data_IF_030187585507
#
_entry.id   IF_030187585507
#
_cell.length_a   1.000
_cell.length_b   1.000
_cell.length_c   1.000
_cell.angle_alpha   90.00
_cell.angle_beta   90.00
_cell.angle_gamma   90.00
#
_symmetry.space_group_name_H-M   'P 1'
#
loop_
_entity.id
_entity.type
_entity.pdbx_description
1 polymer ?
#
# COMPACT_ATOMS: atom_id res chain seq x y z
N UNK A 1 0.05 20.67 20.96
CA UNK A 1 0.67 20.70 19.18
C UNK A 1 1.11 22.10 18.67
N UNK A 2 1.99 22.23 18.54
CA UNK A 2 2.49 23.38 17.70
C UNK A 2 2.14 23.36 16.11
N UNK A 3 2.02 24.31 15.29
CA UNK A 3 1.69 24.24 14.27
C UNK A 3 2.35 25.68 13.47
N UNK A 4 3.33 26.61 12.50
CA UNK A 4 4.40 27.13 12.22
C UNK A 4 4.27 26.85 10.73
N UNK A 5 3.96 28.08 9.67
CA UNK A 5 3.75 28.21 8.69
C UNK A 5 5.19 29.05 8.23
N UNK A 6 5.47 28.10 7.26
CA UNK A 6 6.49 28.25 6.59
C UNK A 6 6.79 28.76 4.79
N UNK A 7 7.33 29.97 4.31
CA UNK A 7 7.11 30.44 2.77
C UNK A 7 7.89 29.71 2.39
N UNK A 8 7.37 29.17 1.03
CA UNK A 8 8.17 28.41 0.19
C UNK A 8 8.64 29.45 -0.73
N UNK A 9 9.42 29.96 -0.59
CA UNK A 9 9.82 30.86 -1.63
C UNK A 9 10.17 30.29 -3.38
N UNK A 10 9.63 30.35 -4.59
CA UNK A 10 9.40 30.13 -5.51
C UNK A 10 9.09 29.31 -6.14
N UNK A 11 7.72 28.59 -5.36
CA UNK A 11 7.02 27.54 -5.69
C UNK A 11 5.35 28.30 -5.26
N UNK A 12 4.48 28.60 -6.88
CA UNK A 12 3.04 29.67 -6.72
C UNK A 12 2.50 27.94 -6.02
N UNK A 13 2.54 27.27 -6.80
CA UNK A 13 1.70 26.35 -6.32
C UNK A 13 1.50 25.72 -5.01
N UNK A 14 2.44 25.46 -4.60
CA UNK A 14 2.83 25.19 -3.03
C UNK A 14 3.72 26.27 -2.43
N UNK A 15 3.16 27.39 -1.74
CA UNK A 15 3.67 28.31 -1.62
C UNK A 15 3.61 28.31 0.19
N UNK A 16 3.44 27.49 0.86
CA UNK A 16 4.09 27.50 2.17
C UNK A 16 4.15 25.74 2.44
N UNK A 17 5.04 25.58 3.71
CA UNK A 17 5.07 24.71 4.41
C UNK A 17 4.96 24.81 5.65
N UNK A 18 3.94 23.84 6.40
CA UNK A 18 3.42 23.72 7.46
C UNK A 18 4.29 22.52 8.04
N UNK A 19 5.30 23.38 9.00
CA UNK A 19 5.95 22.64 9.76
C UNK A 19 5.32 22.28 11.20
N UNK A 20 4.85 21.17 11.49
CA UNK A 20 4.10 20.42 13.17
C UNK A 20 5.13 19.94 13.71
N UNK A 21 5.40 20.36 14.89
CA UNK A 21 5.15 19.81 16.24
C UNK A 21 4.50 19.19 17.22
N UNK A 22 4.56 17.96 17.39
CA UNK A 22 3.31 17.11 18.11
C UNK A 22 4.55 15.96 19.65
N UNK A 23 5.58 17.46 19.76
CA UNK A 23 6.63 16.52 20.73
C UNK A 23 5.40 16.58 22.39
N UNK A 24 5.14 18.01 22.29
CA UNK A 24 4.01 17.88 23.44
C UNK A 24 3.20 17.08 23.73
N UNK A 25 2.40 16.27 22.39
CA UNK A 25 1.73 15.01 22.59
C UNK A 25 2.46 13.19 22.87
N UNK A 26 1.63 12.94 23.91
CA UNK A 26 2.06 11.85 24.10
C UNK A 26 2.10 10.55 22.72
N UNK A 27 3.03 10.68 21.39
CA UNK A 27 2.24 10.09 20.28
C UNK A 27 4.07 9.41 20.22
N UNK A 28 3.65 8.27 19.39
CA UNK A 28 4.85 7.31 19.45
C UNK A 28 5.77 8.07 17.78
N UNK A 29 7.01 8.27 18.08
CA UNK A 29 7.94 8.81 16.82
C UNK A 29 7.26 8.38 15.68
N UNK A 30 7.87 9.30 14.25
CA UNK A 30 8.18 10.49 14.47
C UNK A 30 7.00 11.51 15.02
N UNK A 31 7.27 12.85 15.68
CA UNK A 31 6.49 13.95 16.22
C UNK A 31 6.72 15.30 15.42
N UNK A 32 7.11 15.34 14.33
CA UNK A 32 7.83 16.75 13.70
C UNK A 32 7.44 16.47 11.99
N UNK A 33 6.85 17.04 11.33
CA UNK A 33 6.13 17.29 10.24
C UNK A 33 6.30 17.66 9.29
N UNK A 34 6.50 17.78 7.89
CA UNK A 34 6.35 19.10 6.80
C UNK A 34 6.10 18.78 5.67
N UNK A 35 4.50 19.33 5.86
CA UNK A 35 3.06 19.14 5.38
C UNK A 35 2.97 20.34 4.11
N UNK A 36 2.98 19.99 2.39
CA UNK A 36 2.91 20.93 1.85
C UNK A 36 1.82 21.66 1.80
N UNK A 37 1.70 23.22 2.28
CA UNK A 37 0.22 23.83 1.63
C UNK A 37 0.19 24.35 0.34
N UNK A 38 -0.24 23.97 -0.40
CA UNK A 38 -1.18 24.43 -1.87
C UNK A 38 -1.99 25.26 -1.79
N UNK A 39 -1.86 26.10 -2.94
CA UNK A 39 -2.85 27.30 -3.13
C UNK A 39 -3.60 27.08 -4.26
N UNK A 40 -4.91 27.04 -4.07
CA UNK A 40 -5.99 26.65 -5.14
C UNK A 40 -6.43 28.05 -5.76
N UNK A 41 -6.74 28.47 -7.10
CA UNK A 41 -7.51 29.45 -7.05
C UNK A 41 -8.78 28.76 -7.91
N UNK A 42 -10.06 29.46 -7.35
CA UNK A 42 -11.24 29.37 -8.06
C UNK A 42 -12.06 30.14 -8.63
N UNK A 43 -12.06 31.16 -9.74
CA UNK A 43 -12.06 31.89 -10.27
C UNK A 43 -10.88 32.91 -9.81
N UNK A 44 -11.47 34.03 -9.36
CA UNK A 44 -10.88 35.10 -8.45
C UNK A 44 -10.36 34.98 -7.03
N UNK A 45 -10.94 33.95 -6.36
CA UNK A 45 -10.85 33.72 -4.91
C UNK A 45 -9.74 32.77 -4.63
N UNK A 46 -8.31 33.07 -4.25
CA UNK A 46 -7.22 32.23 -3.62
C UNK A 46 -7.91 31.41 -2.22
N UNK A 47 -7.80 30.56 -2.24
CA UNK A 47 -7.38 29.46 -1.20
C UNK A 47 -6.61 28.65 -0.85
N UNK A 48 -6.47 27.88 0.79
CA UNK A 48 -4.97 27.32 0.48
C UNK A 48 -5.26 26.14 1.50
N UNK A 49 -4.94 24.74 0.81
CA UNK A 49 -5.34 23.73 1.33
C UNK A 49 -3.71 22.77 1.94
N UNK A 50 -4.45 21.79 2.86
CA UNK A 50 -3.18 20.68 2.78
C UNK A 50 -3.98 19.47 2.99
N UNK A 51 -2.73 18.30 2.61
CA UNK A 51 -3.45 17.23 2.60
C UNK A 51 -2.58 16.06 3.82
N UNK A 52 -3.46 15.72 4.92
CA UNK A 52 -2.86 15.10 5.94
C UNK A 52 -3.87 14.10 5.88
N UNK A 53 -2.71 12.93 5.39
CA UNK A 53 -3.40 11.19 5.68
C UNK A 53 -4.71 11.04 4.90
N UNK A 54 -4.41 11.77 3.66
CA UNK A 54 -5.74 11.77 2.93
C UNK A 54 -6.68 12.86 2.97
N UNK A 55 -6.83 13.32 4.54
CA UNK A 55 -7.76 14.10 4.68
C UNK A 55 -7.86 15.73 4.59
N UNK A 56 -8.57 16.39 4.21
CA UNK A 56 -8.18 17.77 3.04
C UNK A 56 -8.53 18.84 4.47
N UNK A 57 -7.21 20.04 5.19
CA UNK A 57 -8.07 20.85 5.69
C UNK A 57 -8.03 22.27 5.06
N UNK A 58 -9.07 22.83 4.53
CA UNK A 58 -9.24 24.05 3.71
C UNK A 58 -9.15 25.56 4.48
N UNK A 59 -8.57 26.27 3.70
CA UNK A 59 -9.32 27.60 4.48
C UNK A 59 -8.94 28.57 3.09
N UNK A 60 -9.24 30.08 3.49
CA UNK A 60 -9.33 31.25 2.66
C UNK A 60 -7.75 31.91 2.92
N UNK A 61 -7.39 32.00 4.06
CA UNK A 61 -6.33 32.62 3.96
C UNK A 61 -5.31 30.97 4.94
N UNK A 62 -4.00 31.76 4.40
CA UNK A 62 -2.88 30.45 5.42
C UNK A 62 -2.70 30.69 6.58
N UNK A 63 -3.11 31.48 7.59
CA UNK A 63 -3.23 30.91 8.93
C UNK A 63 -4.75 30.80 9.59
N UNK A 64 -5.33 31.32 8.55
CA UNK A 64 -7.10 30.08 8.79
C UNK A 64 -6.82 28.66 8.94
N UNK A 65 -5.62 28.34 7.76
CA UNK A 65 -5.19 26.69 7.90
C UNK A 65 -4.87 26.02 8.99
N UNK A 66 -3.86 26.75 10.11
CA UNK A 66 -3.54 26.34 11.10
C UNK A 66 -4.45 25.91 12.22
N UNK A 67 -5.42 26.06 12.32
CA UNK A 67 -6.36 25.65 13.50
C UNK A 67 -7.35 24.74 12.96
N UNK A 68 -7.63 24.45 11.25
CA UNK A 68 -7.76 23.57 10.51
C UNK A 68 -6.87 22.42 10.28
N UNK A 69 -5.56 22.52 10.80
CA UNK A 69 -4.75 21.31 10.21
C UNK A 69 -4.83 20.95 11.78
N UNK A 70 -4.71 21.80 12.95
CA UNK A 70 -4.52 21.23 14.07
C UNK A 70 -5.74 20.39 14.60
N UNK A 71 -6.85 20.65 14.45
CA UNK A 71 -8.07 19.98 14.64
C UNK A 71 -7.88 18.72 13.98
N UNK A 72 -7.52 18.49 12.51
CA UNK A 72 -7.55 17.20 11.52
C UNK A 72 -6.71 16.40 12.02
N UNK A 73 -5.62 16.93 12.67
CA UNK A 73 -4.45 15.92 13.40
C UNK A 73 -5.21 15.21 15.01
N UNK A 74 -5.62 16.26 15.69
CA UNK A 74 -6.29 15.59 16.61
C UNK A 74 -7.26 14.56 16.33
N UNK A 75 -8.11 14.77 15.12
CA UNK A 75 -8.91 13.25 14.82
C UNK A 75 -8.32 12.10 14.78
N UNK A 76 -6.60 12.75 13.56
CA UNK A 76 -6.32 11.83 13.17
C UNK A 76 -5.63 10.75 14.47
N UNK A 77 -5.49 10.72 15.31
CA UNK A 77 -4.85 10.76 16.78
C UNK A 77 -5.67 9.73 16.94
N UNK A 78 -5.30 8.54 17.23
CA UNK A 78 -5.39 7.40 18.10
C UNK A 78 -4.70 6.05 18.67
N UNK A 79 -5.04 5.83 19.96
CA UNK A 79 -4.34 5.36 20.61
C UNK A 79 -2.97 5.95 20.59
N UNK A 80 -2.59 7.36 21.17
CA UNK A 80 -1.47 7.80 20.89
C UNK A 80 -0.64 7.58 19.81
N UNK A 81 -1.26 7.41 18.90
CA UNK A 81 -0.45 7.12 17.35
C UNK A 81 -1.13 7.92 16.28
N UNK A 82 -0.09 8.55 15.01
CA UNK A 82 -0.84 8.61 13.76
C UNK A 82 -1.26 7.26 12.79
N UNK A 83 -2.23 7.34 11.95
CA UNK A 83 -2.33 5.71 10.86
C UNK A 83 -0.75 5.71 9.96
N UNK A 84 -0.38 4.51 10.06
CA UNK A 84 0.28 4.33 9.00
C UNK A 84 0.07 4.14 7.36
N UNK A 85 -1.14 3.70 7.38
CA UNK A 85 -1.82 3.33 6.29
C UNK A 85 -3.48 3.66 6.62
N UNK A 86 -3.82 4.20 4.68
CA UNK A 86 -5.34 4.10 5.08
C UNK A 86 -6.25 3.48 4.23
N UNK A 87 -7.21 2.98 3.84
CA UNK A 87 -8.05 2.44 3.62
C UNK A 87 -8.81 3.56 2.74
N UNK A 88 -8.97 3.12 1.46
CA UNK A 88 -9.69 4.27 0.63
C UNK A 88 -10.75 3.54 -0.28
N UNK A 89 -12.40 3.70 0.04
CA UNK A 89 -13.28 3.50 -0.66
C UNK A 89 -13.80 4.66 -1.85
N UNK A 90 -12.99 4.56 -2.88
CA UNK A 90 -12.91 5.25 -4.21
C UNK A 90 -13.96 6.37 -4.39
N UNK A 91 -15.06 5.31 -4.79
CA UNK A 91 -16.65 5.48 -4.89
C UNK A 91 -17.25 6.51 -3.78
N UNK A 92 -17.37 5.82 -3.15
CA UNK A 92 -17.60 6.66 -1.70
C UNK A 92 -17.09 7.52 -1.12
N UNK A 93 -16.01 8.16 -1.79
CA UNK A 93 -15.26 9.11 -1.57
C UNK A 93 -14.92 9.03 -0.02
N UNK A 94 -14.58 8.07 1.10
CA UNK A 94 -14.33 7.69 2.08
C UNK A 94 -12.84 7.08 2.19
N UNK A 95 -12.46 7.63 3.49
CA UNK A 95 -11.18 7.30 3.87
C UNK A 95 -11.23 6.73 5.41
N UNK A 96 -10.44 5.32 5.68
CA UNK A 96 -10.28 4.68 6.60
C UNK A 96 -8.67 4.43 7.46
N UNK A 97 -8.42 5.74 8.53
CA UNK A 97 -7.35 5.25 8.58
C UNK A 97 -6.94 3.91 9.64
N UNK A 98 -5.99 3.50 9.35
CA UNK A 98 -5.22 2.43 9.62
C UNK A 98 -4.08 2.54 10.40
N UNK A 99 -4.24 2.41 12.00
CA UNK A 99 -3.04 2.00 12.97
C UNK A 99 -2.40 0.84 13.14
N UNK A 100 -1.05 0.56 13.47
CA UNK A 100 -0.48 -0.37 13.65
C UNK A 100 0.06 -0.09 15.29
N UNK A 101 -0.61 -1.20 16.67
CA UNK A 101 -0.62 -1.01 18.24
C UNK A 101 -0.45 -2.52 18.02
N UNK A 102 1.22 -3.06 18.63
CA UNK A 102 1.48 -4.13 18.50
C UNK A 102 2.01 -4.67 17.58
N UNK A 103 1.48 -5.93 17.65
CA UNK A 103 1.36 -6.95 16.52
C UNK A 103 0.06 -6.68 15.57
N UNK A 104 -1.24 -5.72 16.00
CA UNK A 104 -1.99 -5.80 15.19
C UNK A 104 -2.28 -4.83 14.14
N UNK A 105 -3.03 -4.44 13.20
CA UNK A 105 -3.77 -3.57 12.58
C UNK A 105 -4.91 -3.37 12.84
N UNK A 106 -5.18 -1.86 13.01
CA UNK A 106 -6.82 -1.58 13.05
C UNK A 106 -7.43 -0.72 12.26
N UNK A 107 -7.93 -1.07 11.80
CA UNK A 107 -9.42 0.20 11.32
C UNK A 107 -10.53 0.74 11.84
N UNK A 108 -10.68 1.75 12.00
CA UNK A 108 -12.14 1.88 12.62
C UNK A 108 -13.08 2.45 12.01
N UNK A 109 -14.48 2.49 11.80
CA UNK A 109 -15.44 3.35 11.61
C UNK A 109 -15.82 4.42 12.12
N UNK A 110 -16.35 5.36 11.52
CA UNK A 110 -16.85 6.40 12.81
C UNK A 110 -18.42 6.14 13.23
N UNK A 111 -18.80 6.11 14.49
CA UNK A 111 -19.71 5.47 15.37
C UNK A 111 -20.23 4.22 15.09
N UNK A 112 -18.66 3.03 14.83
CA UNK A 112 -18.97 1.59 13.85
C UNK A 112 -17.72 0.67 15.21
N UNK A 113 -17.54 -0.32 14.25
CA UNK A 113 -17.35 -1.32 14.71
C UNK A 113 -15.41 -0.89 14.47
N UNK A 114 -14.42 -1.39 15.54
CA UNK A 114 -13.24 -1.67 15.66
C UNK A 114 -13.04 -2.80 14.85
N UNK A 115 -12.08 -2.86 13.84
CA UNK A 115 -11.50 -4.39 12.95
C UNK A 115 -10.41 -4.45 13.56
N UNK A 116 -9.59 -4.97 13.71
CA UNK A 116 -8.73 -5.62 14.15
C UNK A 116 -7.94 -7.01 13.74
N UNK A 117 -6.30 -7.43 13.42
CA UNK A 117 -5.94 -8.47 12.75
C UNK A 117 -4.49 -7.93 12.96
N UNK A 118 -3.72 -9.37 13.13
CA UNK A 118 -2.36 -9.40 13.08
C UNK A 118 -2.16 -9.47 11.30
N UNK A 119 -2.94 -9.07 10.53
CA UNK A 119 -2.58 -9.17 8.61
C UNK A 119 -3.56 -8.11 8.25
N UNK A 120 -2.92 -6.89 7.47
CA UNK A 120 -3.70 -6.33 7.06
C UNK A 120 -4.85 -6.28 6.29
N UNK A 121 -4.53 -7.51 5.58
CA UNK A 121 -5.67 -8.34 4.78
C UNK A 121 -6.81 -8.60 5.22
N UNK A 122 -7.20 -9.27 6.71
CA UNK A 122 -7.87 -9.27 6.95
C UNK A 122 -8.80 -8.23 8.05
N UNK A 123 -8.03 -7.07 8.03
CA UNK A 123 -8.73 -6.05 8.53
C UNK A 123 -9.45 -5.04 7.05
N UNK A 124 -8.74 -5.52 6.08
CA UNK A 124 -9.33 -4.74 4.79
C UNK A 124 -10.29 -5.69 4.14
N UNK A 125 -10.47 -7.08 4.55
CA UNK A 125 -11.58 -7.83 3.99
C UNK A 125 -13.02 -7.88 5.19
N UNK A 126 -12.77 -7.38 6.50
CA UNK A 126 -13.69 -7.45 7.23
C UNK A 126 -14.50 -6.21 7.58
N UNK A 127 -13.23 -4.75 7.36
CA UNK A 127 -14.15 -3.39 6.91
C UNK A 127 -14.71 -3.29 5.86
N UNK A 128 -14.49 -4.16 4.44
CA UNK A 128 -15.09 -4.68 2.79
C UNK A 128 -15.89 -5.08 3.32
N UNK A 129 -16.29 -6.22 3.99
CA UNK A 129 -17.61 -6.61 4.42
C UNK A 129 -18.76 -5.84 4.84
N UNK A 130 -17.91 -5.04 6.30
CA UNK A 130 -19.09 -4.44 6.97
C UNK A 130 -19.20 -3.58 5.72
N UNK A 131 -18.67 -2.91 4.98
CA UNK A 131 -18.91 -1.21 4.16
C UNK A 131 -20.19 -2.21 2.68
N UNK A 132 -20.09 -3.03 2.56
CA UNK A 132 -21.10 -4.01 1.69
C UNK A 132 -22.83 -3.88 2.60
N UNK A 133 -22.01 -4.72 3.75
CA UNK A 133 -23.58 -4.84 4.79
C UNK A 133 -24.15 -3.39 4.95
N UNK A 134 -23.86 -1.96 5.22
CA UNK A 134 -23.89 -0.57 5.57
C UNK A 134 -24.17 0.04 4.38
N UNK A 135 -24.08 -0.88 3.20
CA UNK A 135 -24.64 0.20 1.68
C UNK A 135 -23.32 1.44 1.64
N UNK A 136 -22.14 1.14 2.04
CA UNK A 136 -20.82 2.25 1.69
C UNK A 136 -20.46 1.90 0.40
N UNK A 137 -20.25 0.66 0.16
CA UNK A 137 -19.65 0.21 -0.77
C UNK A 137 -20.38 -0.29 -1.96
N UNK A 138 -21.63 -0.11 -2.00
CA UNK A 138 -23.00 -0.64 -3.02
C UNK A 138 -22.86 -2.48 -2.51
N UNK A 139 -23.68 -3.03 -3.36
CA UNK A 139 -23.66 -4.21 -4.06
C UNK A 139 -22.50 -5.02 -3.97
N UNK A 140 -22.24 -6.38 -3.02
CA UNK A 140 -21.10 -7.31 -3.32
C UNK A 140 -20.82 -7.83 -4.31
N UNK A 141 -20.12 -7.91 -5.23
CA UNK A 141 -19.38 -7.98 -6.32
C UNK A 141 -19.08 -6.86 -7.87
N UNK A 142 -20.05 -5.96 -7.37
CA UNK A 142 -20.11 -4.84 -8.02
C UNK A 142 -18.20 -4.24 -7.83
N UNK A 143 -17.29 -4.48 -8.34
CA UNK A 143 -16.05 -3.82 -8.02
C UNK A 143 -15.66 -2.73 -7.33
N UNK A 144 -16.08 -2.22 -6.41
CA UNK A 144 -15.61 -1.59 -5.25
C UNK A 144 -15.09 -2.56 -4.13
N UNK A 145 -13.68 -1.91 -4.36
CA UNK A 145 -12.33 -2.67 -3.18
C UNK A 145 -11.78 -1.23 -2.57
N UNK A 146 -11.97 -1.57 -1.49
CA UNK A 146 -10.79 -1.04 -0.74
C UNK A 146 -9.61 -0.67 -1.02
N UNK A 147 -9.28 0.09 -1.74
CA UNK A 147 -7.71 0.57 -2.19
C UNK A 147 -6.53 0.45 -0.43
N UNK A 148 -5.27 0.71 -0.95
CA UNK A 148 -4.46 1.17 0.48
C UNK A 148 -3.65 2.28 -0.24
N UNK A 149 -3.64 3.15 0.98
CA UNK A 149 -2.40 4.16 0.72
C UNK A 149 -1.47 3.61 1.90
N UNK A 150 0.12 4.08 1.83
CA UNK A 150 0.79 4.34 2.41
C UNK A 150 1.04 5.81 3.20
N UNK A 151 1.63 6.22 4.23
CA UNK A 151 1.57 7.57 4.78
C UNK A 151 3.16 7.54 4.63
N UNK A 152 3.56 8.99 4.00
CA UNK A 152 4.92 9.64 4.77
C UNK A 152 4.98 9.66 5.68
N UNK A 153 6.23 9.36 6.62
CA UNK A 153 5.93 9.99 8.06
C UNK A 153 6.49 11.24 8.34
N UNK A 154 7.24 11.69 6.90
CA UNK A 154 7.66 13.04 6.99
C UNK A 154 6.81 14.19 6.71
N UNK A 155 5.68 14.00 5.53
CA UNK A 155 4.98 14.81 4.84
C UNK A 155 3.79 14.51 5.08
N UNK A 156 3.25 13.06 6.03
CA UNK A 156 1.73 12.96 6.34
C UNK A 156 1.08 12.52 4.59
N UNK A 157 1.81 12.37 3.62
CA UNK A 157 1.00 12.24 2.35
C UNK A 157 0.62 11.10 1.93
N UNK A 158 0.26 10.53 1.11
CA UNK A 158 -0.09 9.55 0.71
C UNK A 158 0.54 9.42 -0.24
N UNK A 159 1.03 7.82 0.43
CA UNK A 159 2.29 7.11 -0.69
C UNK A 159 1.09 5.92 -1.61
N UNK A 160 1.10 6.01 -3.02
CA UNK A 160 1.38 5.08 -3.94
C UNK A 160 1.65 3.57 -3.59
N UNK A 161 1.11 2.07 -3.44
CA UNK A 161 1.68 1.04 -3.30
C UNK A 161 2.27 0.86 -5.13
N UNK A 162 3.96 0.42 -5.00
CA UNK A 162 4.50 -0.07 -6.15
C UNK A 162 4.06 -0.71 -6.89
N UNK A 163 4.25 -1.92 -6.28
CA UNK A 163 3.23 -3.21 -5.64
C UNK A 163 2.89 -4.33 -4.51
N UNK A 164 2.48 -5.17 -4.26
CA UNK A 164 1.98 -5.64 -3.34
C UNK A 164 2.25 -7.33 -2.93
N UNK A 165 2.87 -7.62 -2.30
CA UNK A 165 3.44 -8.87 -1.83
C UNK A 165 2.09 -9.51 -1.21
N UNK A 166 1.69 -10.79 -2.04
CA UNK A 166 0.80 -11.23 -2.29
C UNK A 166 0.73 -13.10 -1.98
N UNK A 167 0.10 -13.52 -1.11
CA UNK A 167 -0.15 -15.14 -0.50
C UNK A 167 -1.60 -15.52 -0.47
N UNK A 168 -2.05 -16.27 -1.86
CA UNK A 168 -2.95 -16.95 -1.55
C UNK A 168 -3.21 -18.41 -2.03
N UNK A 169 -3.11 -19.15 -0.95
CA UNK A 169 -3.13 -20.29 -1.14
C UNK A 169 -4.48 -21.01 -0.26
N UNK A 170 -5.00 -21.91 -1.16
CA UNK A 170 -6.78 -22.63 -0.59
C UNK A 170 -6.11 -23.60 0.72
N UNK A 171 -6.77 -23.11 2.10
CA UNK A 171 -6.93 -23.58 2.85
C UNK A 171 -6.08 -22.88 3.67
N UNK A 172 -4.80 -22.00 3.72
CA UNK A 172 -4.04 -21.40 4.31
C UNK A 172 -4.75 -19.65 4.79
N UNK A 173 -4.25 -18.86 5.47
CA UNK A 173 -4.65 -17.41 5.49
C UNK A 173 -3.90 -16.35 4.92
N UNK A 174 -4.64 -16.12 3.63
CA UNK A 174 -4.17 -15.07 2.86
C UNK A 174 -3.55 -13.52 3.65
N UNK A 175 -1.96 -14.00 3.02
CA UNK A 175 -0.86 -12.61 3.44
C UNK A 175 -0.96 -11.89 2.22
N UNK A 176 -1.35 -10.08 2.45
CA UNK A 176 -1.20 -9.23 1.35
C UNK A 176 -0.98 -8.05 2.28
N UNK A 177 0.35 -7.45 1.35
CA UNK A 177 0.54 -5.98 2.13
C UNK A 177 0.91 -5.30 1.49
N UNK A 178 0.96 -4.09 1.14
CA UNK A 178 1.27 -3.01 0.23
C UNK A 178 2.55 -3.01 0.07
N UNK A 179 3.54 -2.71 -0.84
CA UNK A 179 4.95 -2.37 -1.04
C UNK A 179 5.20 -0.52 -1.35
N UNK A 180 6.06 0.10 -0.73
CA UNK A 180 6.36 1.44 -0.98
C UNK A 180 7.77 1.34 -1.03
N UNK A 181 7.83 2.65 -1.98
CA UNK A 181 9.05 3.40 -2.70
C UNK A 181 9.62 4.59 -0.97
N UNK A 182 10.28 4.32 -0.37
CA UNK A 182 10.78 5.02 0.31
C UNK A 182 10.52 7.05 -0.16
N UNK A 183 10.59 7.99 0.79
CA UNK A 183 10.85 9.22 0.25
C UNK A 183 11.81 9.54 -0.39
N UNK A 184 13.17 9.43 0.16
CA UNK A 184 14.32 9.51 -0.22
C UNK A 184 14.44 8.69 -1.98
N UNK A 185 13.70 8.09 -2.03
CA UNK A 185 14.13 7.09 -3.81
C UNK A 185 15.39 5.71 -3.46
N UNK A 186 15.34 5.56 -2.02
CA UNK A 186 17.30 5.02 -2.26
C UNK A 186 16.05 3.24 -1.68
N UNK A 187 15.63 3.10 -0.88
CA UNK A 187 14.73 1.92 -0.51
C UNK A 187 13.31 1.58 -0.69
N UNK A 188 12.93 0.36 -0.85
CA UNK A 188 11.47 -0.10 -0.68
C UNK A 188 11.33 -0.77 0.31
N UNK A 189 10.01 -0.67 0.83
CA UNK A 189 9.63 -1.87 2.26
C UNK A 189 8.03 -1.78 2.29
N UNK A 190 7.98 -2.63 3.44
CA UNK A 190 6.67 -3.50 3.80
C UNK A 190 6.84 -3.18 4.97
N UNK A 191 5.23 -3.05 5.23
CA UNK A 191 4.73 -3.66 7.15
C UNK A 191 4.87 -5.22 6.75
N UNK A 192 5.84 -6.48 7.37
CA UNK A 192 5.46 -7.70 7.44
C UNK A 192 5.50 -8.21 8.82
N UNK A 193 5.47 -8.83 9.22
CA UNK A 193 5.75 -9.72 10.33
C UNK A 193 5.74 -8.64 11.71
N UNK A 194 4.78 -7.64 11.98
CA UNK A 194 5.07 -6.90 12.71
C UNK A 194 6.27 -5.48 13.01
N UNK A 195 6.76 -5.82 11.58
CA UNK A 195 7.85 -4.41 11.85
C UNK A 195 7.91 -4.76 10.05
N UNK A 196 8.98 -3.13 10.01
CA UNK A 196 8.75 -2.80 8.48
C UNK A 196 10.11 -3.24 8.24
N UNK A 197 9.96 -3.65 6.48
CA UNK A 197 11.31 -4.45 6.14
C UNK A 197 11.68 -3.48 5.43
N UNK A 198 12.88 -3.66 5.02
CA UNK A 198 13.47 -2.97 3.80
C UNK A 198 14.36 -3.36 3.11
N UNK A 199 14.58 -3.15 2.18
CA UNK A 199 15.85 -2.98 1.38
C UNK A 199 16.15 -2.04 0.28
N UNK A 200 17.69 -2.08 -0.02
CA UNK A 200 17.77 -1.08 -1.21
C UNK A 200 17.75 -1.39 -2.32
N UNK A 201 17.16 -0.24 -3.44
CA UNK A 201 16.53 0.07 -4.46
C UNK A 201 18.37 -0.26 -5.29
N UNK A 202 18.14 -1.53 -6.18
CA UNK A 202 19.22 -1.85 -7.03
C UNK A 202 18.94 -3.10 -8.06
N UNK A 203 17.62 -2.60 -8.74
CA UNK A 203 17.40 -3.65 -9.36
C UNK A 203 16.65 -5.11 -9.48
N UNK A 204 16.99 -5.35 -8.06
CA UNK A 204 16.53 -7.00 -7.53
C UNK A 204 15.99 -6.64 -6.78
N UNK A 205 15.26 -5.23 -6.35
CA UNK A 205 14.98 -4.84 -5.15
C UNK A 205 12.84 -5.58 -4.49
N UNK A 206 12.57 -5.69 -5.92
CA UNK A 206 11.22 -6.88 -5.83
C UNK A 206 11.68 -8.50 -5.67
N UNK A 207 12.70 -9.15 -6.33
CA UNK A 207 13.19 -9.96 -5.39
C UNK A 207 14.15 -10.36 -4.17
N UNK A 208 14.69 -9.54 -3.40
CA UNK A 208 15.28 -9.20 -2.43
C UNK A 208 14.28 -9.46 -1.09
N UNK A 209 13.42 -7.95 -1.23
CA UNK A 209 12.20 -8.23 -0.40
C UNK A 209 11.52 -9.16 -0.62
N UNK A 210 10.81 -10.04 -1.73
CA UNK A 210 9.71 -10.98 -1.60
C UNK A 210 10.92 -11.93 -0.86
N UNK A 211 11.47 -11.66 -0.97
CA UNK A 211 12.54 -13.48 0.09
C UNK A 211 12.88 -12.88 1.37
N UNK A 212 13.27 -11.84 1.63
CA UNK A 212 13.01 -11.50 3.02
C UNK A 212 11.91 -11.69 3.80
N UNK A 213 10.60 -11.50 3.46
CA UNK A 213 9.26 -11.23 3.57
C UNK A 213 8.82 -13.31 4.08
N UNK A 214 8.93 -13.42 2.81
CA UNK A 214 8.82 -15.30 2.86
C UNK A 214 9.89 -15.86 3.68
N UNK A 215 10.94 -15.97 4.10
CA UNK A 215 11.36 -16.48 5.23
C UNK A 215 11.20 -15.97 6.30
N UNK A 216 10.51 -14.61 6.28
CA UNK A 216 10.25 -14.33 7.67
C UNK A 216 8.64 -14.79 8.01
N UNK A 217 7.73 -14.83 6.88
CA UNK A 217 6.66 -15.95 7.41
C UNK A 217 6.74 -17.22 7.09
N UNK A 218 7.54 -17.84 6.72
CA UNK A 218 7.99 -18.97 6.63
C UNK A 218 8.42 -19.47 8.59
N UNK A 219 9.23 -18.38 9.14
CA UNK A 219 9.66 -18.89 10.12
C UNK A 219 8.73 -18.19 11.02
N UNK A 220 7.40 -17.65 11.20
CA UNK A 220 6.31 -16.97 11.65
C UNK A 220 4.88 -18.34 11.65
N UNK A 221 5.41 -19.19 10.64
CA UNK A 221 4.52 -20.56 10.57
C UNK A 221 3.37 -20.01 9.16
N UNK A 222 3.49 -19.13 9.46
CA UNK A 222 2.37 -18.59 8.19
C UNK A 222 2.45 -18.47 6.75
N UNK A 223 3.62 -18.69 5.87
CA UNK A 223 4.28 -19.41 4.55
C UNK A 223 4.82 -20.98 4.79
N UNK A 224 4.05 -21.95 3.85
CA UNK A 224 4.70 -23.37 3.80
C UNK A 224 5.76 -23.47 3.44
N UNK A 225 5.80 -23.17 1.56
CA UNK A 225 6.53 -22.66 0.45
C UNK A 225 6.67 -21.25 0.67
N UNK A 226 7.90 -20.92 0.48
CA UNK A 226 8.36 -19.59 -0.09
C UNK A 226 7.87 -19.35 -1.39
N UNK A 227 7.42 -19.82 -2.20
CA UNK A 227 7.30 -19.60 -3.59
C UNK A 227 5.49 -19.34 -3.97
N UNK A 228 5.19 -19.66 -2.92
CA UNK A 228 3.62 -18.77 -2.99
C UNK A 228 3.67 -17.39 -2.38
N UNK A 229 5.05 -16.83 -2.18
CA UNK A 229 4.39 -15.46 -1.80
C UNK A 229 4.93 -14.73 -3.08
N UNK A 230 4.48 -14.15 -3.73
CA UNK A 230 4.42 -13.36 -5.27
C UNK A 230 4.52 -11.85 -5.35
N UNK A 231 4.93 -11.23 -6.08
CA UNK A 231 4.60 -9.90 -6.68
C UNK A 231 3.67 -9.98 -7.27
N UNK A 232 2.35 -8.86 -6.92
CA UNK A 232 1.31 -8.59 -7.55
C UNK A 232 1.11 -7.28 -7.87
N UNK A 233 0.80 -6.77 -9.02
CA UNK A 233 0.29 -5.82 -9.63
C UNK A 233 1.70 -4.76 -9.51
N UNK A 234 2.65 -5.49 -9.92
CA UNK A 234 4.29 -4.41 -9.74
C UNK A 234 3.53 -3.28 -11.25
N UNK A 235 4.13 -1.99 -10.88
CA UNK A 235 4.46 -1.08 -11.54
C UNK A 235 5.58 -1.26 -12.82
N UNK A 236 5.10 -0.83 -14.15
CA UNK A 236 6.22 -1.33 -15.00
C UNK A 236 7.60 -0.75 -14.84
N UNK A 237 7.87 0.69 -14.27
CA UNK A 237 8.77 1.42 -14.53
C UNK A 237 10.00 0.29 -13.65
N UNK A 238 8.94 -0.80 -12.00
CA UNK A 238 9.58 -1.45 -11.19
C UNK A 238 10.04 -2.93 -12.25
N UNK A 239 9.51 -3.10 -12.82
CA UNK A 239 9.57 -4.38 -13.90
C UNK A 239 10.75 -4.28 -15.23
N UNK A 240 10.83 -3.16 -15.71
CA UNK A 240 11.81 -2.93 -16.99
C UNK A 240 13.22 -2.48 -15.72
N UNK A 241 13.35 -2.31 -14.67
CA UNK A 241 14.41 -2.17 -13.82
C UNK A 241 14.84 -3.96 -13.39
N UNK A 242 13.74 -4.34 -12.89
CA UNK A 242 14.28 -5.98 -12.33
C UNK A 242 14.26 -6.75 -13.97
N UNK A 243 13.53 -6.55 -14.80
CA UNK A 243 13.83 -7.71 -15.99
C UNK A 243 15.14 -7.54 -16.70
N UNK A 244 16.21 -6.11 -16.57
CA UNK A 244 17.47 -6.08 -17.11
C UNK A 244 18.57 -7.03 -16.19
N UNK A 245 17.73 -7.18 -15.08
CA UNK A 245 18.84 -8.66 -14.14
C UNK A 245 18.43 -9.66 -14.38
N UNK A 246 17.38 -10.24 -14.91
CA UNK A 246 16.98 -11.70 -14.89
C UNK A 246 17.57 -12.51 -16.28
N UNK A 247 17.65 -13.46 -16.61
CA UNK A 247 17.63 -14.26 -17.86
C UNK A 247 16.81 -14.65 -18.18
N UNK A 248 16.62 -14.53 -19.30
CA UNK A 248 15.28 -15.26 -20.08
C UNK A 248 15.16 -16.74 -20.30
N UNK A 249 14.15 -17.37 -19.92
CA UNK A 249 14.15 -18.63 -20.37
C UNK A 249 13.10 -19.57 -21.48
N UNK A 250 12.84 -18.38 -22.42
CA UNK A 250 11.71 -18.67 -23.56
C UNK A 250 9.99 -18.41 -22.80
N UNK A 251 8.95 -19.17 -23.22
CA UNK A 251 7.81 -19.13 -22.87
C UNK A 251 6.88 -20.21 -22.33
N UNK A 252 5.98 -20.18 -21.22
CA UNK A 252 5.46 -21.11 -20.97
C UNK A 252 3.79 -21.04 -21.42
N UNK A 253 2.76 -21.80 -21.55
CA UNK A 253 1.95 -22.35 -22.40
C UNK A 253 1.12 -22.60 -20.43
N UNK A 254 0.24 -21.65 -19.95
CA UNK A 254 -0.36 -21.52 -19.02
C UNK A 254 -2.54 -21.64 -19.14
N UNK A 255 -2.91 -22.68 -19.14
CA UNK A 255 -4.80 -22.73 -19.14
C UNK A 255 -4.80 -22.02 -20.51
N UNK A 256 -3.74 -22.20 -21.71
CA UNK A 256 -4.47 -21.81 -22.85
C UNK A 256 -3.26 -20.19 -22.57
N UNK A 257 -2.73 -19.57 -22.23
CA UNK A 257 -2.18 -18.52 -22.18
C UNK A 257 -0.57 -18.58 -22.19
N UNK A 258 -0.39 -17.81 -23.20
CA UNK A 258 1.43 -17.68 -23.36
C UNK A 258 2.13 -16.73 -22.11
N UNK A 259 2.97 -17.18 -21.36
CA UNK A 259 3.80 -16.62 -20.59
C UNK A 259 5.19 -16.61 -20.73
N UNK A 260 5.63 -15.10 -20.67
CA UNK A 260 6.80 -14.84 -20.54
C UNK A 260 7.69 -15.47 -19.62
N UNK A 261 8.91 -16.30 -19.10
CA UNK A 261 9.54 -16.86 -18.46
C UNK A 261 11.08 -16.48 -18.12
N UNK A 262 11.53 -15.98 -17.00
CA UNK A 262 12.51 -15.79 -16.97
C UNK A 262 13.35 -16.23 -15.19
N UNK A 263 14.37 -16.38 -15.30
CA UNK A 263 15.29 -16.91 -13.62
C UNK A 263 16.48 -15.70 -13.61
N UNK A 264 16.44 -15.94 -12.07
CA UNK A 264 17.37 -15.32 -11.80
C UNK A 264 18.30 -16.16 -10.38
N UNK A 265 19.27 -16.75 -10.65
CA UNK A 265 19.82 -17.63 -9.80
C UNK A 265 18.88 -18.84 -9.76
N UNK A 266 18.70 -19.69 -8.66
CA UNK A 266 17.81 -20.69 -8.40
C UNK A 266 16.45 -20.46 -8.65
N UNK A 267 15.83 -19.46 -8.89
CA UNK A 267 14.20 -18.98 -9.04
C UNK A 267 14.02 -18.71 -10.12
N UNK A 268 12.86 -19.21 -10.74
CA UNK A 268 12.24 -19.19 -11.93
C UNK A 268 11.35 -18.20 -11.75
N UNK A 269 10.93 -17.44 -12.58
CA UNK A 269 9.52 -16.51 -13.06
C UNK A 269 9.20 -16.08 -13.78
N UNK A 270 7.63 -16.22 -13.66
CA UNK A 270 6.74 -16.19 -15.13
C UNK A 270 5.73 -14.82 -14.76
N UNK A 271 5.85 -14.31 -15.96
CA UNK A 271 5.07 -12.46 -15.56
C UNK A 271 3.76 -12.65 -16.77
N UNK A 272 3.27 -12.18 -15.44
CA UNK A 272 1.45 -12.40 -15.88
C UNK A 272 1.11 -10.33 -16.28
N UNK A 273 0.85 -10.43 -17.28
CA UNK A 273 0.76 -8.91 -18.08
C UNK A 273 -1.31 -8.76 -17.36
N UNK A 274 -1.38 -7.76 -16.80
CA UNK A 274 -3.12 -7.21 -16.20
C UNK A 274 -3.41 -5.60 -17.41
N UNK A 275 -3.09 -6.05 -18.72
CA UNK A 275 -3.94 -4.69 -19.12
C UNK A 275 -4.77 -4.11 -18.61
N UNK A 276 -5.66 -4.43 -17.66
CA UNK A 276 -6.76 -3.53 -16.93
C UNK A 276 -6.29 -2.76 -15.95
N UNK A 277 -5.05 -3.33 -15.49
CA UNK A 277 -4.06 -2.14 -14.64
C UNK A 277 -3.05 -1.66 -14.46
N UNK A 278 -2.71 -1.78 -16.40
CA UNK A 278 -1.64 -1.30 -16.34
C UNK A 278 -0.32 -1.49 -15.65
N UNK A 279 -0.02 -2.72 -14.84
CA UNK A 279 0.74 -3.69 -14.27
C UNK A 279 1.57 -5.03 -14.54
N UNK A 280 2.20 -6.06 -13.66
CA UNK A 280 2.49 -7.19 -13.85
C UNK A 280 2.02 -7.73 -12.54
N UNK A 281 1.75 -9.03 -12.85
CA UNK A 281 2.16 -10.26 -11.76
C UNK A 281 3.21 -10.88 -12.11
N UNK A 282 3.38 -11.31 -10.94
CA UNK A 282 5.16 -12.52 -11.06
C UNK A 282 4.23 -13.52 -10.05
N UNK A 283 4.92 -14.65 -11.15
CA UNK A 283 4.68 -15.62 -10.47
C UNK A 283 6.10 -16.22 -9.95
N UNK A 284 6.24 -16.96 -8.67
CA UNK A 284 7.38 -18.04 -8.38
C UNK A 284 7.70 -19.25 -8.48
N UNK A 285 8.78 -20.04 -8.63
CA UNK A 285 8.81 -21.83 -8.84
C UNK A 285 10.21 -22.25 -8.74
N UNK A 286 10.61 -23.06 -8.44
CA UNK A 286 11.54 -24.06 -8.03
C UNK A 286 11.87 -24.37 -9.48
N UNK A 287 11.02 -24.37 -10.48
CA UNK A 287 11.32 -24.80 -12.07
C UNK A 287 10.00 -24.55 -12.64
N UNK A 288 10.24 -24.97 -13.93
CA UNK A 288 8.95 -24.34 -15.05
C UNK A 288 8.02 -25.00 -14.78
N UNK A 289 7.55 -26.50 -14.29
CA UNK A 289 6.41 -26.93 -13.57
C UNK A 289 5.90 -26.52 -12.44
N UNK A 290 6.58 -26.53 -11.60
CA UNK A 290 5.96 -26.03 -10.46
C UNK A 290 5.33 -24.24 -10.88
N UNK A 291 6.03 -23.46 -11.24
CA UNK A 291 5.26 -21.89 -12.21
C UNK A 291 4.15 -22.56 -13.07
N UNK A 292 4.25 -23.58 -13.66
CA UNK A 292 2.68 -23.91 -14.33
C UNK A 292 1.81 -24.14 -13.41
N UNK A 293 2.40 -24.99 -12.41
CA UNK A 293 1.17 -25.23 -11.73
C UNK A 293 0.82 -24.24 -10.52
N UNK A 294 1.71 -23.40 -10.11
CA UNK A 294 0.92 -22.16 -9.08
C UNK A 294 0.44 -21.92 -10.18
N UNK A 295 0.74 -21.09 -11.30
CA UNK A 295 -0.25 -20.30 -12.18
C UNK A 295 -1.44 -20.89 -12.49
N UNK A 296 -1.42 -22.42 -13.10
CA UNK A 296 -2.69 -23.00 -13.27
C UNK A 296 -3.98 -23.06 -11.88
N UNK A 297 -3.07 -23.02 -10.75
CA UNK A 297 -4.16 -23.02 -9.65
C UNK A 297 -4.58 -21.56 -9.21
N UNK A 298 -3.89 -20.52 -9.47
CA UNK A 298 -4.31 -19.19 -9.19
C UNK A 298 -5.76 -19.06 -10.41
N UNK A 299 -4.96 -19.11 -11.73
CA UNK A 299 -6.07 -18.79 -12.70
C UNK A 299 -7.69 -19.42 -12.54
N UNK A 300 -7.20 -20.87 -12.05
CA UNK A 300 -9.04 -21.54 -11.91
C UNK A 300 -9.35 -20.73 -10.76
N UNK A 301 -8.81 -20.60 -9.55
CA UNK A 301 -9.46 -19.85 -8.40
C UNK A 301 -10.06 -18.36 -8.89
N UNK A 302 -9.39 -17.68 -9.88
CA UNK A 302 -10.31 -16.54 -10.28
C UNK A 302 -11.14 -16.95 -11.44
N UNK A 303 -11.40 -17.66 -12.06
CA UNK A 303 -12.23 -18.45 -12.94
C UNK A 303 -11.60 -17.76 -14.57
N UNK A 304 -10.52 -18.06 -14.77
CA UNK A 304 -9.58 -17.74 -15.91
C UNK A 304 -9.49 -18.77 -16.42
N UNK A 305 -9.29 -19.92 -15.70
CA UNK A 305 -9.25 -21.25 -16.61
C UNK A 305 -10.25 -21.86 -16.09
N UNK A 306 -10.83 -23.27 -16.77
CA UNK A 306 -11.49 -24.76 -16.08
C UNK A 306 -10.90 -25.22 -15.38
N UNK A 307 -11.47 -26.42 -14.51
CA UNK A 307 -10.41 -27.44 -13.82
C UNK A 307 -10.33 -28.39 -14.98
N UNK A 308 -9.08 -28.96 -14.88
CA UNK A 308 -9.16 -30.42 -16.00
C UNK A 308 -9.41 -31.50 -15.20
#
# INVERSE_FOLDING_TARGET
>A
MKISLERNAGNELVPYVAHIDSSDLTIHKPSQFKVPVQAIYTGTTKSFQAEVCGFLAKANTADGLIPRLENLLYQLINVARLPRHVFVARRAKKIYPVYTIGHEVMATTPGGPVFRHVELAKVREYLTDYLHETNVLGEKGLSDKLHVRGLDMETLGLLRPIFYLKKRVSGETDFWSPVFESPAGKTVYTYAVNAQREVTLNGREVLVLRDLVAELLKTDGRLHDRYDLRADRLMPTYWDRLKRELKPEGQLTVSGQLVDVYSAGNVWLALEPRPDEARYGLFFGANSDDLRGRMTRDFIRRGLAVPA
#
